data_IF_667004096259
#
_entry.id   IF_667004096259
#
_cell.length_a   1.000
_cell.length_b   1.000
_cell.length_c   1.000
_cell.angle_alpha   90.00
_cell.angle_beta   90.00
_cell.angle_gamma   90.00
#
_symmetry.space_group_name_H-M   'P 1'
#
loop_
_entity.id
_entity.type
_entity.pdbx_description
1 polymer ?
#
# COMPACT_ATOMS: atom_id res chain seq x y z
N UNK A 1 6.04 -34.07 -2.52
CA UNK A 1 7.29 -33.67 -2.88
C UNK A 1 7.53 -33.05 -4.35
N UNK A 2 8.29 -31.72 -4.06
CA UNK A 2 8.47 -31.03 -5.97
C UNK A 2 9.38 -31.85 -6.89
N UNK A 3 9.33 -32.90 -7.28
CA UNK A 3 10.46 -33.46 -8.24
C UNK A 3 11.02 -32.47 -8.93
N UNK A 4 12.84 -32.47 -8.92
CA UNK A 4 13.49 -31.25 -9.86
C UNK A 4 12.96 -31.36 -10.95
N UNK A 5 12.98 -30.00 -11.77
CA UNK A 5 12.50 -29.73 -13.09
C UNK A 5 13.17 -30.85 -14.18
N UNK A 6 13.84 -31.01 -14.11
CA UNK A 6 15.04 -32.13 -14.60
C UNK A 6 14.45 -33.59 -15.05
N UNK A 7 13.33 -33.85 -13.98
CA UNK A 7 13.07 -35.07 -13.72
C UNK A 7 11.62 -34.93 -14.39
N UNK A 8 10.95 -33.54 -14.37
CA UNK A 8 9.45 -33.75 -14.73
C UNK A 8 9.41 -33.48 -15.75
N UNK A 9 10.53 -32.21 -17.17
CA UNK A 9 10.57 -31.97 -18.16
C UNK A 9 11.48 -32.93 -18.75
N UNK A 10 12.12 -34.23 -18.50
CA UNK A 10 12.97 -34.63 -19.00
C UNK A 10 14.03 -33.96 -19.26
N UNK A 11 15.63 -34.85 -19.48
CA UNK A 11 16.59 -34.07 -20.70
C UNK A 11 16.25 -33.57 -21.72
N UNK A 12 16.56 -32.88 -22.22
CA UNK A 12 16.25 -32.55 -23.93
C UNK A 12 17.04 -34.02 -24.36
N UNK A 13 16.79 -34.62 -25.07
CA UNK A 13 17.53 -35.79 -26.01
C UNK A 13 18.41 -34.37 -26.49
N UNK A 14 19.99 -35.09 -26.01
CA UNK A 14 21.32 -34.64 -26.96
C UNK A 14 21.52 -34.88 -27.96
N UNK A 15 20.38 -34.62 -29.39
CA UNK A 15 21.11 -34.61 -30.27
C UNK A 15 22.42 -34.22 -30.25
N UNK A 16 23.26 -35.48 -30.12
CA UNK A 16 24.54 -34.92 -30.53
C UNK A 16 24.36 -34.66 -31.98
N UNK A 17 24.12 -33.84 -32.38
CA UNK A 17 24.85 -33.09 -34.05
C UNK A 17 25.33 -32.69 -33.00
N UNK A 18 27.23 -32.29 -33.96
CA UNK A 18 28.54 -32.91 -33.48
C UNK A 18 28.30 -31.05 -33.82
N UNK A 19 27.95 -29.99 -33.32
CA UNK A 19 27.61 -28.67 -33.33
C UNK A 19 29.69 -28.39 -33.14
N UNK A 20 30.05 -27.37 -33.89
CA UNK A 20 31.07 -27.00 -33.42
C UNK A 20 31.26 -26.16 -32.16
N UNK A 21 32.30 -26.57 -31.39
CA UNK A 21 32.13 -25.93 -30.01
C UNK A 21 32.35 -24.04 -30.39
N UNK A 22 32.76 -23.03 -31.13
CA UNK A 22 32.96 -21.90 -31.33
C UNK A 22 30.93 -21.58 -31.58
N UNK A 23 30.97 -22.32 -32.00
CA UNK A 23 29.01 -22.01 -32.63
C UNK A 23 27.89 -22.01 -31.60
N UNK A 24 28.70 -23.01 -30.34
CA UNK A 24 27.47 -23.70 -29.51
C UNK A 24 27.51 -21.72 -28.31
N UNK A 25 29.25 -21.74 -28.12
CA UNK A 25 29.59 -20.71 -27.72
C UNK A 25 28.91 -19.22 -27.26
N UNK A 26 29.36 -19.29 -29.45
CA UNK A 26 28.70 -17.46 -30.11
C UNK A 26 27.00 -17.93 -29.63
N UNK A 27 25.85 -18.56 -29.98
CA UNK A 27 24.65 -19.29 -29.36
C UNK A 27 24.70 -18.63 -28.00
N UNK A 28 25.15 -18.94 -27.02
CA UNK A 28 24.81 -19.45 -25.82
C UNK A 28 25.17 -17.95 -25.66
N UNK A 29 26.08 -16.78 -25.68
CA UNK A 29 26.45 -15.84 -25.67
C UNK A 29 25.15 -15.21 -26.25
N UNK A 30 25.10 -15.09 -27.16
CA UNK A 30 23.53 -14.23 -28.02
C UNK A 30 22.25 -15.05 -26.56
N UNK A 31 22.26 -16.26 -26.52
CA UNK A 31 20.99 -16.10 -26.08
C UNK A 31 21.00 -15.52 -24.47
N UNK A 32 22.43 -15.49 -23.85
CA UNK A 32 22.13 -15.24 -22.47
C UNK A 32 22.18 -13.31 -22.52
N UNK A 33 22.81 -12.80 -23.38
CA UNK A 33 22.72 -10.94 -23.99
C UNK A 33 21.06 -10.81 -24.02
N UNK A 34 20.29 -11.38 -24.85
CA UNK A 34 18.63 -11.62 -25.24
C UNK A 34 17.98 -11.41 -23.86
N UNK A 35 18.38 -12.49 -22.90
CA UNK A 35 17.48 -12.59 -21.76
C UNK A 35 17.79 -11.46 -20.62
N UNK A 36 19.36 -11.23 -20.80
CA UNK A 36 19.39 -9.90 -19.66
C UNK A 36 19.24 -8.69 -20.62
N UNK A 37 19.07 -8.85 -21.72
CA UNK A 37 18.42 -7.87 -22.54
C UNK A 37 16.83 -6.88 -22.07
N UNK A 38 15.99 -8.34 -22.25
CA UNK A 38 14.99 -8.56 -21.76
C UNK A 38 14.52 -8.44 -20.51
N UNK A 39 15.45 -8.81 -19.43
CA UNK A 39 15.22 -8.53 -18.10
C UNK A 39 15.40 -7.26 -17.52
N UNK A 40 16.07 -6.60 -18.05
CA UNK A 40 16.68 -5.14 -18.11
C UNK A 40 15.37 -4.28 -18.32
N UNK A 41 15.10 -4.43 -19.88
CA UNK A 41 14.04 -3.45 -20.36
C UNK A 41 13.01 -3.91 -19.30
N UNK A 42 12.36 -4.93 -18.65
CA UNK A 42 10.92 -5.78 -17.66
C UNK A 42 11.23 -4.61 -17.04
N UNK A 43 12.78 -4.95 -16.19
CA UNK A 43 12.77 -4.01 -14.61
C UNK A 43 12.96 -2.51 -14.85
N UNK A 44 12.90 -1.96 -15.97
CA UNK A 44 12.99 -0.31 -16.31
C UNK A 44 11.36 0.16 -16.38
N UNK A 45 10.52 -1.13 -17.29
CA UNK A 45 9.40 -0.78 -17.19
C UNK A 45 8.32 -1.25 -16.06
N UNK A 46 8.77 -2.02 -15.34
CA UNK A 46 7.69 -2.07 -14.11
C UNK A 46 8.56 -1.03 -12.66
N UNK A 47 10.09 -0.49 -13.21
CA UNK A 47 10.49 0.95 -11.72
C UNK A 47 9.52 2.05 -12.47
N UNK A 48 9.56 2.35 -13.78
CA UNK A 48 8.75 3.83 -14.46
C UNK A 48 7.19 3.55 -13.94
N UNK A 49 6.77 2.13 -13.91
CA UNK A 49 5.40 2.47 -13.15
C UNK A 49 5.33 2.22 -12.35
N UNK A 50 6.20 1.36 -11.28
CA UNK A 50 6.04 1.90 -9.88
C UNK A 50 6.48 3.70 -9.07
N UNK A 51 7.14 4.52 -10.10
CA UNK A 51 7.17 5.90 -9.96
C UNK A 51 5.98 6.44 -10.41
N UNK A 52 5.61 6.48 -11.45
CA UNK A 52 4.02 6.78 -11.68
C UNK A 52 2.86 6.71 -11.01
N UNK A 53 3.01 5.77 -10.38
CA UNK A 53 1.73 4.96 -9.25
C UNK A 53 1.81 5.90 -7.78
N UNK A 54 3.45 5.99 -7.63
CA UNK A 54 3.72 6.79 -6.35
C UNK A 54 3.33 8.25 -6.61
N UNK A 55 3.75 9.23 -7.85
CA UNK A 55 3.93 10.21 -7.91
C UNK A 55 2.23 10.79 -7.71
N UNK A 56 1.57 9.70 -8.76
CA UNK A 56 -0.02 10.12 -8.49
C UNK A 56 -0.72 9.62 -7.35
N UNK A 57 -0.31 9.04 -6.28
CA UNK A 57 -0.71 9.14 -5.34
C UNK A 57 -0.10 10.27 -3.73
N UNK A 58 0.80 10.86 -4.47
CA UNK A 58 1.37 11.07 -3.44
C UNK A 58 0.79 12.71 -3.72
N UNK A 59 -0.24 13.78 -4.68
CA UNK A 59 -1.04 14.30 -5.55
C UNK A 59 -2.43 14.32 -4.37
N UNK A 60 -2.56 13.09 -3.91
CA UNK A 60 -4.40 13.50 -3.76
C UNK A 60 -4.95 13.43 -2.39
N UNK A 61 -4.18 13.92 -0.95
CA UNK A 61 -4.36 13.85 0.11
C UNK A 61 -3.65 13.86 1.59
N UNK A 62 -3.52 15.29 1.82
CA UNK A 62 -3.11 15.84 2.72
C UNK A 62 -4.14 15.86 3.89
N UNK A 63 -4.42 14.55 4.65
CA UNK A 63 -4.98 15.08 6.21
C UNK A 63 -5.45 15.60 7.22
N UNK A 64 -5.82 16.42 7.56
CA UNK A 64 -6.16 17.15 9.00
C UNK A 64 -5.88 16.51 10.29
N UNK A 65 -5.27 16.88 11.74
CA UNK A 65 -5.56 16.72 12.62
C UNK A 65 -7.31 16.49 12.87
N UNK A 66 -8.05 15.92 13.48
CA UNK A 66 -9.37 15.93 13.77
C UNK A 66 -10.13 14.94 12.50
N UNK A 67 -9.91 14.56 11.26
CA UNK A 67 -9.80 13.95 10.31
C UNK A 67 -10.55 12.40 11.13
N UNK A 68 -11.75 11.82 10.07
CA UNK A 68 -11.69 10.21 10.18
C UNK A 68 -11.29 9.93 8.91
N UNK A 69 -10.47 8.68 9.59
CA UNK A 69 -10.15 7.58 8.52
C UNK A 69 -9.85 5.91 8.66
N UNK A 70 -10.34 5.64 7.63
CA UNK A 70 -10.32 3.93 7.47
C UNK A 70 -8.50 3.46 7.30
N UNK A 71 -8.34 2.54 8.27
CA UNK A 71 -6.92 1.73 8.15
C UNK A 71 -6.70 0.39 7.20
N UNK A 72 -6.00 0.77 6.34
CA UNK A 72 -5.69 -0.74 5.69
C UNK A 72 -4.92 -1.31 6.79
N UNK A 73 -5.50 -2.46 7.03
CA UNK A 73 -4.92 -3.69 7.89
C UNK A 73 -5.38 -4.77 7.76
N UNK A 74 -4.35 -5.62 6.65
CA UNK A 74 -5.00 -6.73 6.11
C UNK A 74 -4.13 -7.67 7.33
N UNK A 75 -4.88 -8.07 7.96
CA UNK A 75 -4.96 -9.22 9.12
C UNK A 75 -5.56 -10.67 9.09
N UNK A 76 -4.57 -11.74 8.76
CA UNK A 76 -5.02 -13.05 8.87
C UNK A 76 -5.52 -13.41 10.15
N UNK A 77 -6.46 -13.95 10.29
CA UNK A 77 -7.63 -14.59 10.79
C UNK A 77 -6.92 -16.70 11.45
N UNK A 78 -6.78 -16.93 12.05
CA UNK A 78 -6.59 -18.45 11.38
C UNK A 78 -8.25 -19.10 11.57
N UNK A 79 -8.98 -19.76 10.84
CA UNK A 79 -9.81 -20.63 10.71
C UNK A 79 -11.02 -19.62 10.01
N UNK A 80 -10.64 -18.24 9.56
CA UNK A 80 -10.68 -17.48 8.43
C UNK A 80 -10.14 -17.38 7.10
N UNK A 81 -11.09 -17.62 6.14
CA UNK A 81 -10.94 -17.84 4.33
C UNK A 81 -10.35 -15.94 4.49
N UNK A 82 -9.47 -15.71 4.42
CA UNK A 82 -8.30 -14.53 4.30
C UNK A 82 -9.03 -13.55 3.20
N UNK A 83 -9.57 -14.03 2.16
CA UNK A 83 -10.09 -13.55 0.93
C UNK A 83 -11.68 -12.85 1.53
N UNK A 84 -12.07 -13.34 2.43
CA UNK A 84 -13.64 -12.83 2.94
C UNK A 84 -13.31 -11.97 3.85
N UNK A 85 -12.21 -11.77 4.46
CA UNK A 85 -11.83 -10.25 5.68
C UNK A 85 -11.81 -8.96 5.00
N UNK A 86 -12.40 -8.45 5.58
CA UNK A 86 -12.47 -6.81 5.51
C UNK A 86 -10.49 -6.60 5.72
N UNK A 87 -10.12 -5.82 4.95
CA UNK A 87 -8.63 -5.51 5.46
C UNK A 87 -8.84 -3.91 5.82
N UNK A 88 -9.96 -3.64 6.26
CA UNK A 88 -10.41 -1.80 6.36
C UNK A 88 -10.87 -2.16 7.73
N UNK A 89 -10.02 -1.30 8.38
CA UNK A 89 -10.43 -1.07 10.36
C UNK A 89 -10.31 0.13 10.94
N UNK A 90 -11.11 0.69 11.24
CA UNK A 90 -11.70 1.90 11.58
C UNK A 90 -13.11 2.42 11.73
N UNK A 91 -13.31 3.55 11.74
CA UNK A 91 -12.48 4.83 11.72
C UNK A 91 -11.62 5.13 12.53
N UNK A 92 -11.02 5.56 12.44
CA UNK A 92 -9.55 5.97 13.08
C UNK A 92 -9.68 7.53 13.11
N UNK A 93 -9.07 8.92 14.44
CA UNK A 93 -9.10 10.00 14.03
C UNK A 93 -7.67 10.52 13.84
N UNK A 94 -7.20 11.03 13.18
CA UNK A 94 -5.88 11.67 13.14
C UNK A 94 -5.33 12.83 14.23
N UNK A 95 -5.02 12.49 15.36
CA UNK A 95 -4.27 13.41 16.10
C UNK A 95 -3.32 14.04 15.70
N UNK A 96 -2.70 14.27 14.95
CA UNK A 96 -1.04 14.52 14.70
C UNK A 96 -0.62 14.00 12.82
N UNK A 97 -0.37 15.37 12.35
CA UNK A 97 0.45 14.76 11.60
C UNK A 97 1.71 15.36 11.36
N UNK A 98 2.74 14.21 11.16
CA UNK A 98 4.13 14.01 11.65
C UNK A 98 4.98 14.37 10.19
N UNK A 99 4.79 13.85 9.31
CA UNK A 99 5.49 14.09 8.18
C UNK A 99 4.56 14.38 6.95
N UNK A 100 4.59 14.69 5.92
CA UNK A 100 3.75 14.71 4.83
C UNK A 100 3.03 12.92 4.37
N UNK A 101 3.80 12.01 4.21
CA UNK A 101 3.39 10.36 4.41
C UNK A 101 3.32 10.14 5.61
N UNK A 102 3.24 10.74 6.67
CA UNK A 102 3.08 9.76 8.34
C UNK A 102 2.32 10.73 9.30
N UNK A 103 1.09 9.96 9.58
CA UNK A 103 0.07 10.09 10.19
C UNK A 103 0.18 9.78 11.97
N UNK A 104 0.21 10.14 12.93
CA UNK A 104 -0.39 9.46 13.99
C UNK A 104 -2.08 9.22 13.87
N UNK A 105 -2.55 8.07 13.82
CA UNK A 105 -4.21 7.98 14.35
C UNK A 105 -4.09 7.01 15.67
N UNK A 106 -5.68 7.41 16.00
CA UNK A 106 -6.35 7.01 17.32
C UNK A 106 -7.37 6.21 16.98
N UNK A 107 -8.10 5.28 17.73
CA UNK A 107 -9.30 4.45 17.50
C UNK A 107 -10.06 4.86 18.36
N UNK A 108 -9.93 5.72 19.42
CA UNK A 108 -10.38 6.09 20.50
C UNK A 108 -9.60 6.94 21.67
N UNK A 109 -10.43 8.06 21.81
CA UNK A 109 -9.02 8.54 23.32
C UNK A 109 -8.36 7.63 24.22
N UNK A 110 -9.51 6.65 24.96
CA UNK A 110 -8.28 5.34 25.48
C UNK A 110 -7.42 4.60 24.96
N UNK A 111 -7.36 4.76 23.33
CA UNK A 111 -6.53 3.59 22.96
C UNK A 111 -5.24 4.28 22.69
N UNK A 112 -4.11 2.89 22.42
CA UNK A 112 -2.72 3.48 22.41
C UNK A 112 -2.89 4.23 20.53
N UNK A 113 -2.03 5.26 20.21
CA UNK A 113 -1.79 5.57 19.29
C UNK A 113 -0.88 5.08 18.02
N UNK A 114 -1.42 4.97 17.31
CA UNK A 114 -0.71 4.89 15.65
C UNK A 114 -0.10 5.24 14.76
N UNK A 115 1.31 4.72 14.59
CA UNK A 115 2.10 5.56 13.45
C UNK A 115 1.70 5.12 12.08
N UNK A 116 1.40 5.85 11.28
CA UNK A 116 0.68 5.08 9.78
C UNK A 116 1.26 5.87 8.66
N UNK A 117 1.40 5.37 7.49
CA UNK A 117 1.82 5.99 6.20
C UNK A 117 0.68 6.19 5.60
N UNK A 118 0.08 7.13 5.00
CA UNK A 118 -0.69 7.48 3.97
C UNK A 118 -1.36 7.05 3.63
N UNK A 119 -0.37 6.24 2.49
CA UNK A 119 -1.25 5.37 1.49
C UNK A 119 -2.08 3.93 2.65
N UNK A 120 -2.09 3.96 3.71
CA UNK A 120 -2.60 3.17 4.65
C UNK A 120 -4.19 3.56 5.01
N UNK A 121 -3.98 4.66 4.69
CA UNK A 121 -5.21 5.57 5.01
C UNK A 121 -6.21 5.87 4.00
N UNK A 122 -7.32 5.77 3.87
CA UNK A 122 -8.82 6.20 3.27
C UNK A 122 -9.33 7.27 4.22
N UNK A 123 -10.05 7.99 3.45
CA UNK A 123 -10.91 9.12 4.15
C UNK A 123 -12.11 8.41 4.19
N UNK A 124 -12.57 8.39 5.32
CA UNK A 124 -14.03 8.16 6.17
C UNK A 124 -15.17 8.81 5.37
N UNK A 125 -15.88 7.92 4.80
CA UNK A 125 -17.52 8.16 4.24
C UNK A 125 -18.45 7.73 4.41
N UNK A 126 -18.88 7.53 5.93
CA UNK A 126 -19.77 6.74 6.30
C UNK A 126 -20.65 8.08 7.42
N UNK A 127 -22.12 7.81 6.88
CA UNK A 127 -22.92 8.76 7.79
C UNK A 127 -23.69 8.17 9.00
N UNK A 128 -22.73 7.72 9.68
CA UNK A 128 -22.59 7.44 11.11
C UNK A 128 -21.28 7.46 12.01
N UNK A 129 -20.83 8.80 12.45
CA UNK A 129 -19.64 8.78 12.81
C UNK A 129 -19.54 7.93 14.20
N UNK A 130 -19.26 6.99 14.91
CA UNK A 130 -19.31 6.39 16.43
C UNK A 130 -19.11 6.94 17.14
N UNK A 131 -20.22 6.77 18.42
CA UNK A 131 -19.83 7.89 19.46
C UNK A 131 -19.36 8.42 19.84
N UNK A 132 -17.51 7.97 19.82
CA UNK A 132 -16.50 8.44 20.51
C UNK A 132 -15.47 9.54 19.68
N UNK A 133 -16.66 9.58 18.38
CA UNK A 133 -16.02 10.53 17.01
C UNK A 133 -16.73 12.23 17.66
N UNK A 134 -16.18 12.79 18.95
CA UNK A 134 -16.41 14.37 19.24
C UNK A 134 -16.30 15.52 17.85
N UNK A 135 -16.90 15.10 17.26
CA UNK A 135 -17.13 16.79 16.14
C UNK A 135 -16.96 17.73 17.36
N UNK A 136 -15.84 18.24 17.38
CA UNK A 136 -16.22 19.24 18.74
C UNK A 136 -17.15 20.16 17.50
N UNK A 137 -18.26 20.33 18.69
CA UNK A 137 -19.14 21.38 18.17
C UNK A 137 -18.25 23.29 18.10
N UNK A 138 -18.74 23.83 17.29
CA UNK A 138 -17.84 25.01 17.75
C UNK A 138 -18.46 25.93 18.13
N UNK A 139 -17.92 26.43 19.06
CA UNK A 139 -17.76 27.04 20.37
C UNK A 139 -19.08 27.94 20.47
N UNK A 140 -20.40 28.29 21.32
CA UNK A 140 -21.65 28.82 21.50
C UNK A 140 -21.14 30.15 21.00
N UNK A 141 -21.71 30.97 20.17
CA UNK A 141 -21.54 32.03 19.64
C UNK A 141 -22.29 32.65 20.94
N UNK A 142 -21.08 33.16 21.40
CA UNK A 142 -21.42 34.22 22.58
C UNK A 142 -22.45 35.38 22.36
N UNK A 143 -23.74 35.24 22.53
CA UNK A 143 -24.43 35.94 22.43
C UNK A 143 -24.19 37.54 23.18
N UNK A 144 -23.69 38.27 21.88
CA UNK A 144 -22.93 39.95 23.00
C UNK A 144 -24.43 40.16 23.76
N UNK A 145 -24.07 40.38 25.18
CA UNK A 145 -24.83 40.69 26.30
C UNK A 145 -24.73 42.52 25.85
N UNK A 146 -24.56 42.96 25.08
CA UNK A 146 -25.05 44.46 25.07
C UNK A 146 -25.90 45.23 26.12
N UNK A 147 -25.41 44.79 27.19
CA UNK A 147 -25.66 46.14 28.30
C UNK A 147 -26.78 47.08 28.08
N UNK A 148 -28.06 46.69 29.15
CA UNK A 148 -29.01 47.73 29.62
C UNK A 148 -28.07 48.84 30.24
N UNK A 149 -28.42 49.91 29.56
CA UNK A 149 -27.88 51.45 30.13
C UNK A 149 -29.35 52.04 29.80
N UNK A 150 -29.88 52.46 30.90
CA UNK A 150 -30.69 53.58 31.25
C UNK A 150 -32.33 53.48 30.62
#
# INVERSE_FOLDING_TARGET
MKLPTDLMLGRPLEETEERSLPEFVEDLRKRMDRIHRFAREKLKIHSDKMKQRLDTTSTETAFKPGDAVWLYAPKRTKGKSPKLQSNWEGPYTIIKKINDLVYRIQLSPRSKPKVVHLERLARYTGHNPPDWFVVEDPPPRTEDSVIRDE
#
